data_IF_797305948884
#
_entry.id   IF_797305948884
#
_cell.length_a   1.000
_cell.length_b   1.000
_cell.length_c   1.000
_cell.angle_alpha   90.00
_cell.angle_beta   90.00
_cell.angle_gamma   90.00
#
_symmetry.space_group_name_H-M   'P 1'
#
loop_
_entity.id
_entity.type
_entity.pdbx_description
1 polymer ?
#
# COMPACT_ATOMS: atom_id res chain seq x y z
N UNK A 1 24.71 7.45 36.72
CA UNK A 1 22.94 7.57 37.26
C UNK A 1 21.83 8.24 36.75
N UNK A 2 21.80 8.14 35.59
CA UNK A 2 20.44 8.77 34.94
C UNK A 2 19.25 8.08 34.34
N UNK A 3 17.83 8.47 34.88
CA UNK A 3 17.06 7.89 35.11
C UNK A 3 16.55 7.81 33.78
N UNK A 4 16.03 6.28 33.16
CA UNK A 4 15.43 6.07 32.31
C UNK A 4 13.69 6.49 32.27
N UNK A 5 13.64 7.24 31.23
CA UNK A 5 12.00 7.30 30.85
C UNK A 5 11.70 7.70 29.19
N UNK A 6 11.75 6.71 28.49
CA UNK A 6 11.46 6.84 26.96
C UNK A 6 10.31 5.87 26.71
N UNK A 7 9.53 6.00 27.08
CA UNK A 7 8.17 5.32 27.08
C UNK A 7 7.56 6.00 25.41
N UNK A 8 7.53 5.21 24.24
CA UNK A 8 7.07 6.14 23.38
C UNK A 8 5.66 5.62 23.50
N UNK A 9 4.80 6.20 22.45
CA UNK A 9 3.28 6.15 23.02
C UNK A 9 2.26 5.17 22.19
N UNK A 10 1.56 4.07 22.75
CA UNK A 10 0.85 3.42 22.30
C UNK A 10 0.26 3.32 21.08
N UNK A 11 0.42 2.93 20.15
CA UNK A 11 -0.12 2.68 19.24
C UNK A 11 -1.19 2.12 18.73
N UNK A 12 -2.30 2.55 18.51
CA UNK A 12 -3.80 1.90 18.86
C UNK A 12 -4.14 0.63 18.13
N UNK A 13 -4.18 -0.07 19.45
CA UNK A 13 -4.86 -1.77 19.13
C UNK A 13 -6.28 -1.71 18.87
N UNK A 14 -6.84 -2.00 18.28
CA UNK A 14 -8.14 -2.37 17.82
C UNK A 14 -8.22 -3.67 19.23
N UNK A 15 -9.30 -3.28 20.27
CA UNK A 15 -8.91 -4.09 21.25
C UNK A 15 -8.91 -5.49 20.69
N UNK A 16 -8.14 -6.28 21.49
CA UNK A 16 -7.63 -7.50 21.60
C UNK A 16 -8.40 -7.63 23.28
N UNK A 17 -9.47 -8.47 23.32
CA UNK A 17 -9.92 -8.38 24.35
C UNK A 17 -9.01 -8.97 25.64
N UNK A 18 -8.75 -8.17 26.49
CA UNK A 18 -7.55 -8.42 27.39
C UNK A 18 -7.56 -10.02 27.84
N UNK A 19 -6.31 -10.61 27.82
CA UNK A 19 -6.20 -11.70 28.44
C UNK A 19 -6.90 -12.36 29.52
N UNK A 20 -8.13 -13.09 29.48
CA UNK A 20 -8.89 -13.75 30.59
C UNK A 20 -7.76 -15.07 31.11
N UNK A 21 -7.24 -15.08 31.55
CA UNK A 21 -6.69 -16.25 32.22
C UNK A 21 -6.47 -17.77 32.22
N UNK A 22 -7.11 -18.03 31.07
CA UNK A 22 -7.48 -19.69 31.28
C UNK A 22 -6.16 -20.13 29.94
N UNK A 23 -5.75 -21.20 30.36
CA UNK A 23 -4.96 -22.12 29.52
C UNK A 23 -5.72 -22.16 28.03
N UNK A 24 -5.43 -21.74 27.29
CA UNK A 24 -6.05 -21.22 25.79
C UNK A 24 -5.41 -23.04 25.22
N UNK A 25 -6.95 -23.99 25.06
CA UNK A 25 -7.09 -25.03 24.81
C UNK A 25 -6.45 -25.32 23.91
N UNK A 26 -5.44 -26.68 23.42
CA UNK A 26 -4.94 -27.14 22.02
C UNK A 26 -6.06 -27.46 21.11
N UNK A 27 -5.72 -27.38 20.36
CA UNK A 27 -6.91 -28.00 19.15
C UNK A 27 -6.32 -29.52 18.76
N UNK A 28 -7.12 -30.24 19.28
CA UNK A 28 -6.85 -31.97 18.84
C UNK A 28 -5.49 -32.54 19.52
N UNK A 29 -4.93 -31.71 20.97
CA UNK A 29 -4.18 -31.90 21.91
C UNK A 29 -2.39 -32.18 21.00
N UNK A 30 -2.78 -30.75 19.62
CA UNK A 30 -1.44 -31.05 19.68
C UNK A 30 -0.62 -29.58 20.35
N UNK A 31 0.56 -30.08 20.98
CA UNK A 31 1.39 -28.82 21.58
C UNK A 31 2.38 -28.77 20.53
N UNK A 32 3.13 -29.78 19.89
CA UNK A 32 4.30 -29.60 18.84
C UNK A 32 3.50 -30.23 17.25
N UNK A 33 3.39 -29.57 16.29
CA UNK A 33 3.50 -29.64 14.94
C UNK A 33 4.66 -30.39 14.88
N UNK A 34 4.73 -30.61 13.06
CA UNK A 34 5.94 -31.26 12.35
C UNK A 34 6.73 -30.03 12.24
N UNK A 35 6.35 -28.81 12.41
CA UNK A 35 7.54 -27.57 11.93
C UNK A 35 7.15 -26.78 13.55
N UNK A 36 7.20 -27.53 14.94
CA UNK A 36 7.18 -27.17 15.97
C UNK A 36 6.63 -26.13 16.17
N UNK A 37 5.28 -25.92 16.19
CA UNK A 37 4.21 -24.78 16.54
C UNK A 37 3.32 -25.23 17.33
N UNK A 38 2.25 -24.78 17.99
CA UNK A 38 1.33 -25.09 18.89
C UNK A 38 0.33 -24.94 18.11
N UNK A 39 -1.00 -26.07 18.55
CA UNK A 39 -2.54 -25.40 17.88
C UNK A 39 -3.39 -24.73 19.15
N UNK A 40 -3.88 -23.96 18.87
CA UNK A 40 -4.41 -23.16 20.06
C UNK A 40 -5.63 -22.80 19.57
N UNK A 41 -6.68 -23.01 20.01
CA UNK A 41 -7.83 -22.52 19.57
C UNK A 41 -8.11 -20.78 20.15
N UNK A 42 -8.70 -20.09 19.33
CA UNK A 42 -9.00 -18.93 19.38
C UNK A 42 -10.23 -18.90 20.15
N UNK A 43 -9.54 -17.84 21.81
CA UNK A 43 -10.64 -17.76 22.67
C UNK A 43 -11.77 -17.28 22.17
N UNK A 44 -13.23 -17.13 22.71
CA UNK A 44 -14.54 -16.61 22.28
C UNK A 44 -15.25 -16.71 23.35
N UNK A 45 -15.88 -15.85 23.60
CA UNK A 45 -17.14 -15.90 24.74
C UNK A 45 -18.83 -16.60 24.19
N UNK A 46 -19.15 -17.81 24.83
CA UNK A 46 -19.91 -18.56 23.89
C UNK A 46 -21.54 -17.25 24.16
N UNK A 47 -21.45 -16.97 25.19
CA UNK A 47 -22.58 -15.76 25.15
C UNK A 47 -22.18 -15.00 24.03
N UNK A 48 -21.53 -14.13 23.34
CA UNK A 48 -21.18 -13.92 22.55
C UNK A 48 -21.67 -14.10 21.28
N UNK A 49 -21.15 -15.07 21.32
CA UNK A 49 -21.44 -16.21 19.98
C UNK A 49 -22.75 -16.91 19.76
N UNK A 50 -23.37 -17.04 20.88
CA UNK A 50 -25.46 -17.37 20.74
C UNK A 50 -25.79 -15.88 20.48
N UNK A 51 -25.08 -14.72 21.09
CA UNK A 51 -26.03 -13.58 20.68
C UNK A 51 -25.90 -13.33 19.10
N UNK A 52 -24.91 -13.57 18.64
CA UNK A 52 -24.39 -13.31 17.00
C UNK A 52 -25.22 -14.48 16.29
N UNK A 53 -25.47 -15.77 16.94
CA UNK A 53 -26.63 -16.96 16.33
C UNK A 53 -28.25 -15.94 16.11
N UNK A 54 -28.79 -15.78 17.50
CA UNK A 54 -29.83 -15.12 17.91
C UNK A 54 -30.30 -13.96 17.15
N UNK A 55 -29.34 -13.08 16.96
CA UNK A 55 -29.87 -11.36 16.37
C UNK A 55 -29.86 -11.05 14.66
N UNK A 56 -28.40 -12.07 14.61
CA UNK A 56 -28.25 -12.14 12.95
C UNK A 56 -28.29 -13.57 12.42
N UNK A 57 -29.22 -14.47 12.83
CA UNK A 57 -29.29 -15.83 12.15
C UNK A 57 -28.17 -16.52 11.77
N UNK A 58 -26.99 -15.98 12.17
CA UNK A 58 -25.77 -16.72 11.64
C UNK A 58 -25.88 -18.23 12.09
N UNK A 59 -24.98 -18.77 11.53
CA UNK A 59 -24.34 -20.13 11.85
C UNK A 59 -23.29 -20.00 12.77
N UNK A 60 -23.34 -21.11 13.80
CA UNK A 60 -22.71 -20.92 14.82
C UNK A 60 -21.40 -21.14 14.93
N UNK A 61 -20.67 -21.78 13.86
CA UNK A 61 -19.50 -21.90 12.91
C UNK A 61 -19.23 -19.87 12.33
N UNK A 62 -19.73 -19.29 11.59
CA UNK A 62 -19.92 -17.70 11.50
C UNK A 62 -19.81 -17.10 12.49
N UNK A 63 -20.92 -17.14 13.67
CA UNK A 63 -20.86 -16.52 14.68
C UNK A 63 -19.42 -16.67 15.76
N UNK A 64 -18.78 -17.43 15.69
CA UNK A 64 -17.33 -18.06 16.25
C UNK A 64 -16.22 -17.31 15.81
N UNK A 65 -16.55 -17.20 14.47
CA UNK A 65 -15.17 -16.99 13.62
C UNK A 65 -15.18 -15.39 13.64
N UNK A 66 -16.61 -14.64 13.91
CA UNK A 66 -16.38 -12.92 13.75
C UNK A 66 -16.29 -12.75 14.85
N UNK A 67 -16.93 -13.77 16.26
CA UNK A 67 -16.11 -12.84 17.54
C UNK A 67 -14.80 -13.14 17.47
N UNK A 68 -14.38 -14.40 17.09
CA UNK A 68 -12.84 -14.77 17.05
C UNK A 68 -12.04 -13.58 16.34
N UNK A 69 -12.84 -13.09 15.31
CA UNK A 69 -11.85 -11.28 14.83
C UNK A 69 -12.10 -10.54 15.52
N UNK A 70 -12.82 -10.43 16.80
CA UNK A 70 -13.16 -9.01 17.80
C UNK A 70 -13.87 -7.98 16.97
N UNK A 71 -15.19 -8.73 16.11
CA UNK A 71 -16.27 -7.73 15.62
C UNK A 71 -17.49 -7.93 16.67
N UNK A 72 -17.48 -6.53 16.87
CA UNK A 72 -19.04 -6.35 18.03
C UNK A 72 -19.81 -6.85 17.17
N UNK A 73 -21.04 -7.08 17.98
CA UNK A 73 -22.26 -7.56 17.93
C UNK A 73 -22.83 -6.48 17.04
N UNK A 74 -23.30 -5.34 17.06
CA UNK A 74 -23.58 -4.61 16.32
C UNK A 74 -22.99 -4.38 15.44
N UNK A 75 -21.62 -4.52 15.14
CA UNK A 75 -21.24 -4.46 13.92
C UNK A 75 -21.29 -5.02 12.24
N UNK A 76 -21.92 -6.33 12.96
CA UNK A 76 -21.82 -7.71 12.10
C UNK A 76 -22.53 -7.60 11.04
N UNK A 77 -23.78 -6.71 10.86
CA UNK A 77 -24.22 -6.30 9.46
C UNK A 77 -22.99 -5.56 8.51
N UNK A 78 -22.46 -4.25 9.19
CA UNK A 78 -21.75 -3.33 7.97
C UNK A 78 -20.46 -4.58 7.86
N UNK A 79 -19.52 -5.53 8.68
CA UNK A 79 -18.66 -6.21 8.54
C UNK A 79 -19.05 -7.72 7.04
N UNK A 80 -20.25 -7.78 7.39
CA UNK A 80 -20.67 -8.56 6.04
C UNK A 80 -21.06 -8.07 5.14
N UNK A 81 -21.59 -6.83 4.79
CA UNK A 81 -22.65 -6.41 3.53
C UNK A 81 -21.77 -4.85 3.72
N UNK A 82 -20.32 -4.66 4.05
CA UNK A 82 -19.68 -3.48 3.72
C UNK A 82 -20.21 -2.51 2.67
N UNK A 83 -21.07 -1.07 3.14
CA UNK A 83 -20.57 -0.25 1.73
C UNK A 83 -20.23 0.95 2.12
N UNK A 84 -20.31 1.83 0.97
CA UNK A 84 -19.47 2.96 0.70
C UNK A 84 -20.37 4.15 2.03
N UNK A 85 -21.64 4.10 1.44
CA UNK A 85 -22.93 4.78 2.04
C UNK A 85 -22.31 4.82 3.83
N UNK A 86 -22.39 3.69 4.17
CA UNK A 86 -22.10 3.87 5.69
C UNK A 86 -20.76 4.35 6.14
N UNK A 87 -19.95 3.75 5.19
CA UNK A 87 -18.42 3.89 5.41
C UNK A 87 -17.08 4.67 4.95
N UNK A 88 -17.97 5.30 3.94
CA UNK A 88 -17.08 6.49 3.33
C UNK A 88 -17.02 7.55 4.55
N UNK A 89 -15.84 7.81 4.98
CA UNK A 89 -15.83 9.55 6.05
C UNK A 89 -15.70 10.34 4.87
N UNK A 90 -16.63 11.45 6.04
CA UNK A 90 -15.91 13.17 5.25
C UNK A 90 -14.83 13.22 5.02
N UNK A 91 -14.09 13.58 3.99
CA UNK A 91 -12.68 13.90 3.80
C UNK A 91 -12.21 15.19 4.75
N UNK A 92 -13.22 15.98 5.45
CA UNK A 92 -12.66 16.68 6.61
C UNK A 92 -12.44 16.20 7.82
N UNK A 93 -12.62 15.14 7.51
CA UNK A 93 -12.14 14.47 9.15
C UNK A 93 -10.36 13.86 8.96
N UNK A 94 -9.55 14.30 7.81
CA UNK A 94 -8.12 13.76 7.81
C UNK A 94 -8.04 15.56 7.74
N UNK A 95 -6.54 16.23 8.54
CA UNK A 95 -5.90 17.63 8.57
C UNK A 95 -5.72 17.45 6.93
N UNK A 96 -5.49 18.80 7.20
CA UNK A 96 -5.32 19.23 5.62
C UNK A 96 -6.14 19.18 4.31
N UNK A 97 -7.18 18.15 4.50
CA UNK A 97 -7.81 17.67 3.43
C UNK A 97 -8.30 18.85 2.99
N UNK A 98 -8.76 19.65 3.60
CA UNK A 98 -9.31 20.84 2.95
C UNK A 98 -8.64 21.86 2.21
N UNK A 99 -7.38 22.07 3.16
CA UNK A 99 -5.84 23.02 2.86
C UNK A 99 -5.63 22.36 0.91
N UNK A 100 -5.33 21.28 1.24
CA UNK A 100 -4.84 20.39 -0.21
C UNK A 100 -6.26 20.09 -1.42
N UNK A 101 -7.52 19.97 -1.43
CA UNK A 101 -8.75 20.09 -2.13
C UNK A 101 -8.51 21.36 -2.32
N UNK A 102 -8.99 22.21 -1.86
CA UNK A 102 -8.79 24.05 -2.04
C UNK A 102 -7.88 24.28 -3.46
N UNK A 103 -6.17 23.53 -2.81
CA UNK A 103 -5.32 24.44 -3.34
C UNK A 103 -5.32 23.40 -5.02
N UNK A 104 -5.44 22.64 -5.00
CA UNK A 104 -5.54 21.45 -6.49
C UNK A 104 -7.23 21.95 -6.97
N UNK A 105 -7.92 21.81 -6.28
CA UNK A 105 -9.40 22.80 -7.35
C UNK A 105 -8.91 24.29 -7.68
N UNK A 106 -8.12 24.74 -7.08
CA UNK A 106 -7.55 26.14 -7.20
C UNK A 106 -6.75 25.94 -8.67
N UNK A 107 -5.73 25.13 -9.10
CA UNK A 107 -5.17 24.91 -9.62
C UNK A 107 -5.39 24.60 -11.14
N UNK A 108 -6.57 23.31 -11.25
CA UNK A 108 -7.41 23.04 -11.80
C UNK A 108 -8.18 24.18 -12.84
N UNK A 109 -9.25 25.09 -12.13
CA UNK A 109 -9.83 26.19 -12.20
C UNK A 109 -9.20 26.93 -13.05
N UNK A 110 -7.83 27.67 -12.57
CA UNK A 110 -6.68 28.55 -13.44
C UNK A 110 -6.10 27.74 -14.27
N UNK A 111 -6.23 26.50 -14.57
CA UNK A 111 -5.40 25.60 -15.92
C UNK A 111 -3.96 25.22 -15.44
N UNK A 112 -3.22 25.71 -13.98
CA UNK A 112 -2.48 25.11 -13.77
C UNK A 112 -2.10 23.87 -13.79
N UNK A 113 -0.68 23.46 -14.22
CA UNK A 113 -0.16 21.75 -14.47
C UNK A 113 0.39 21.54 -13.07
N UNK A 114 -0.58 20.60 -12.66
CA UNK A 114 -0.36 19.76 -11.47
C UNK A 114 0.52 18.77 -11.41
N UNK A 115 1.99 19.26 -10.85
CA UNK A 115 2.69 17.81 -10.42
C UNK A 115 2.39 16.54 -10.05
N UNK A 116 2.85 15.33 -10.58
CA UNK A 116 2.13 14.38 -9.48
C UNK A 116 3.60 13.81 -9.46
N UNK A 117 4.24 13.51 -7.72
CA UNK A 117 4.87 12.42 -7.64
C UNK A 117 4.72 11.65 -6.76
N UNK A 118 4.71 9.92 -7.74
CA UNK A 118 4.27 8.63 -6.85
C UNK A 118 5.67 7.78 -6.67
N UNK A 119 5.23 7.06 -5.88
CA UNK A 119 6.21 5.87 -5.61
C UNK A 119 5.89 4.99 -7.11
N UNK A 120 6.93 3.41 -6.75
CA UNK A 120 6.76 3.11 -7.74
C UNK A 120 6.65 1.54 -7.82
N UNK A 121 5.78 1.01 -6.44
CA UNK A 121 4.99 0.17 -6.23
C UNK A 121 3.55 0.60 -6.85
N UNK A 122 2.79 -1.02 -6.23
CA UNK A 122 0.77 -0.66 -6.79
C UNK A 122 0.33 1.03 -6.75
N UNK A 123 0.45 0.74 -5.17
CA UNK A 123 0.08 1.66 -3.76
C UNK A 123 0.56 3.37 -4.40
N UNK A 124 1.92 3.53 -4.90
CA UNK A 124 2.29 4.72 -5.43
C UNK A 124 1.60 5.07 -6.87
N UNK A 125 1.37 3.89 -7.54
CA UNK A 125 1.01 3.58 -9.37
C UNK A 125 -0.15 4.27 -9.72
N UNK A 126 -0.87 3.06 -8.65
CA UNK A 126 -2.60 3.66 -8.49
C UNK A 126 -2.98 4.25 -8.38
N UNK A 127 -1.97 5.00 -6.82
CA UNK A 127 -2.61 6.47 -6.68
C UNK A 127 -2.33 7.84 -7.59
N UNK A 128 -0.81 7.64 -8.18
CA UNK A 128 -0.39 8.50 -9.38
C UNK A 128 -1.87 8.27 -10.29
N UNK A 129 -1.97 7.22 -10.63
CA UNK A 129 -3.30 7.25 -12.25
C UNK A 129 -4.27 7.57 -11.81
N UNK A 130 -4.59 7.32 -10.37
CA UNK A 130 -5.90 7.74 -9.80
C UNK A 130 -6.21 9.85 -9.76
N UNK A 131 -5.37 10.26 -9.53
CA UNK A 131 -5.50 11.31 -9.18
C UNK A 131 -5.23 11.77 -10.92
N UNK A 132 -4.33 11.48 -11.53
CA UNK A 132 -3.91 11.96 -13.08
C UNK A 132 -5.17 11.98 -13.68
N UNK A 133 -6.10 10.72 -13.75
CA UNK A 133 -7.59 10.14 -14.32
C UNK A 133 -8.66 11.68 -14.03
N UNK A 134 -8.58 11.96 -12.63
CA UNK A 134 -9.08 12.24 -12.41
C UNK A 134 -9.37 13.89 -12.78
N UNK A 135 -7.94 14.67 -12.59
CA UNK A 135 -7.75 16.11 -12.79
C UNK A 135 -8.19 15.97 -14.34
N UNK A 136 -7.62 14.92 -15.32
CA UNK A 136 -7.48 15.02 -16.49
C UNK A 136 -9.31 14.86 -17.03
N UNK A 137 -9.95 14.01 -16.23
CA UNK A 137 -11.57 14.02 -16.39
C UNK A 137 -12.64 15.35 -16.16
N UNK A 138 -11.88 16.26 -15.20
CA UNK A 138 -12.81 17.11 -14.95
C UNK A 138 -11.51 19.04 -15.64
N UNK A 139 -10.79 18.15 -16.58
CA UNK A 139 -10.28 19.40 -17.97
C UNK A 139 -8.90 20.24 -16.94
N UNK A 140 -8.35 19.03 -16.01
CA UNK A 140 -6.88 19.85 -15.81
C UNK A 140 -5.59 19.13 -16.33
N UNK A 141 -4.96 19.63 -16.14
CA UNK A 141 -3.01 19.54 -16.98
C UNK A 141 -2.82 18.91 -15.41
N UNK A 142 -1.74 17.26 -16.55
CA UNK A 142 -1.32 16.79 -15.01
C UNK A 142 0.27 16.28 -15.96
N UNK A 143 1.56 16.34 -14.84
CA UNK A 143 3.01 15.83 -14.81
C UNK A 143 2.80 14.88 -14.54
N UNK A 144 3.37 13.71 -14.80
CA UNK A 144 3.57 12.60 -13.53
C UNK A 144 5.15 12.39 -13.42
N UNK A 145 5.52 12.00 -12.30
CA UNK A 145 7.28 11.58 -12.03
C UNK A 145 7.26 10.15 -11.41
N UNK A 146 7.89 9.39 -11.73
CA UNK A 146 7.92 7.78 -11.02
C UNK A 146 9.43 7.57 -10.95
N UNK A 147 9.58 7.89 -9.13
CA UNK A 147 11.56 7.87 -9.36
C UNK A 147 11.57 6.27 -9.46
N UNK A 148 13.11 6.20 -10.44
CA UNK A 148 14.09 5.07 -10.55
C UNK A 148 14.25 4.68 -8.94
N UNK A 149 13.88 3.14 -8.55
CA UNK A 149 13.97 3.13 -7.17
C UNK A 149 15.77 3.01 -7.60
N UNK A 150 16.53 2.33 -8.36
CA UNK A 150 18.11 1.71 -7.88
C UNK A 150 18.97 3.28 -8.35
N UNK A 151 18.47 4.34 -9.44
CA UNK A 151 19.03 5.50 -10.06
C UNK A 151 18.67 6.78 -8.93
N UNK A 152 17.56 6.60 -8.19
CA UNK A 152 17.13 7.79 -7.18
C UNK A 152 17.04 7.98 -6.27
N UNK A 153 16.94 6.53 -5.80
CA UNK A 153 16.15 5.78 -4.51
C UNK A 153 14.78 5.64 -4.46
N UNK A 154 14.35 6.01 -2.90
CA UNK A 154 13.17 5.85 -1.96
C UNK A 154 12.44 7.37 -1.62
N UNK A 155 11.05 7.92 -2.49
CA UNK A 155 10.81 8.95 -2.21
C UNK A 155 10.96 9.92 -2.59
N UNK A 156 10.25 10.77 -2.25
CA UNK A 156 10.53 12.15 -3.85
C UNK A 156 11.97 12.89 -3.25
N UNK A 157 12.84 13.28 -4.16
CA UNK A 157 13.98 13.75 -4.07
C UNK A 157 14.02 15.36 -5.09
N UNK A 158 14.98 16.11 -4.77
CA UNK A 158 14.63 17.80 -5.04
C UNK A 158 15.09 18.17 -6.47
N UNK A 159 15.83 17.13 -7.45
CA UNK A 159 16.28 17.36 -8.88
C UNK A 159 14.58 16.84 -8.91
N UNK A 160 14.19 15.83 -9.10
CA UNK A 160 13.26 15.60 -9.71
C UNK A 160 11.22 16.14 -9.39
N UNK A 161 11.30 16.73 -7.97
CA UNK A 161 10.72 17.69 -7.64
C UNK A 161 10.84 19.40 -8.66
N UNK A 162 11.86 19.81 -8.81
CA UNK A 162 12.21 21.06 -9.10
C UNK A 162 12.28 20.56 -11.08
N UNK A 163 12.56 19.31 -11.63
CA UNK A 163 12.23 19.20 -12.74
C UNK A 163 10.61 18.84 -13.19
N UNK A 164 9.87 18.54 -12.44
CA UNK A 164 8.22 19.13 -12.67
C UNK A 164 7.69 20.52 -13.31
N UNK A 165 8.69 21.23 -12.59
CA UNK A 165 8.32 22.88 -12.36
C UNK A 165 9.12 22.98 -13.80
N UNK A 166 10.55 22.80 -14.48
CA UNK A 166 11.40 23.37 -15.48
C UNK A 166 11.38 22.32 -16.70
N UNK A 167 10.26 21.45 -16.57
CA UNK A 167 10.27 20.66 -17.58
C UNK A 167 8.76 21.35 -18.35
N UNK A 168 7.55 21.40 -17.02
CA UNK A 168 6.22 21.32 -17.57
C UNK A 168 5.99 22.76 -16.99
N UNK A 169 6.08 23.34 -16.16
CA UNK A 169 5.56 24.53 -15.53
C UNK A 169 4.60 24.43 -14.31
N UNK A 170 5.00 23.31 -13.73
CA UNK A 170 4.07 22.62 -12.46
C UNK A 170 4.63 23.53 -11.37
N UNK A 171 3.25 24.77 -10.77
CA UNK A 171 2.96 25.42 -9.75
C UNK A 171 2.63 25.09 -8.68
N UNK A 172 2.41 23.91 -8.46
CA UNK A 172 1.91 23.24 -7.65
C UNK A 172 2.15 21.31 -7.52
N UNK A 173 2.73 20.51 -6.96
CA UNK A 173 3.17 19.21 -6.83
C UNK A 173 2.98 18.98 -5.21
N UNK A 174 1.81 17.45 -5.99
CA UNK A 174 1.43 16.83 -5.13
C UNK A 174 2.16 15.18 -5.06
N UNK A 175 2.61 15.11 -3.82
CA UNK A 175 3.41 13.44 -3.67
C UNK A 175 2.13 12.26 -3.44
N UNK A 176 2.38 11.29 -4.01
CA UNK A 176 1.41 10.58 -3.48
C UNK A 176 2.13 9.25 -3.15
N UNK A 177 1.46 8.45 -1.93
CA UNK A 177 2.08 6.89 -1.22
C UNK A 177 3.47 7.45 -0.86
N UNK A 178 4.19 9.09 -0.75
CA UNK A 178 5.50 9.59 -0.19
C UNK A 178 5.35 11.05 0.24
N UNK A 179 6.57 11.00 0.89
CA UNK A 179 6.12 12.82 1.21
C UNK A 179 6.83 13.48 2.46
N UNK A 180 5.93 12.47 3.65
CA UNK A 180 5.49 12.70 5.04
C UNK A 180 6.74 12.60 5.65
N UNK A 181 8.26 12.18 5.00
CA UNK A 181 9.47 12.11 5.37
C UNK A 181 10.60 13.19 4.77
N UNK A 182 9.52 13.96 3.81
CA UNK A 182 10.85 14.22 2.33
C UNK A 182 10.97 15.72 3.14
N UNK A 183 11.50 16.08 4.46
CA UNK A 183 12.08 17.64 4.65
C UNK A 183 12.81 18.14 3.68
N UNK A 184 13.33 17.46 3.29
CA UNK A 184 14.51 18.55 2.61
C UNK A 184 14.22 19.20 1.01
N UNK A 185 13.74 17.86 0.44
CA UNK A 185 12.94 17.99 -1.26
C UNK A 185 11.77 19.15 -0.91
N UNK A 186 10.99 18.76 0.01
CA UNK A 186 9.39 19.50 0.06
C UNK A 186 10.28 21.36 0.70
N UNK A 187 11.32 21.28 1.08
CA UNK A 187 11.98 22.87 1.65
C UNK A 187 12.34 23.68 0.50
N UNK A 188 13.08 22.48 -0.78
CA UNK A 188 13.90 23.04 -1.98
C UNK A 188 12.38 23.54 -2.45
N UNK A 189 11.35 22.52 -2.61
CA UNK A 189 10.51 22.96 -3.99
C UNK A 189 9.70 24.77 -3.47
N UNK A 190 9.22 24.18 -1.83
CA UNK A 190 8.80 25.84 -1.75
C UNK A 190 9.98 27.04 -1.98
N UNK A 191 11.22 26.73 -1.63
CA UNK A 191 11.96 27.88 -1.77
C UNK A 191 12.03 28.42 -3.67
N UNK A 192 11.65 27.35 -4.07
CA UNK A 192 11.72 27.51 -5.70
C UNK A 192 10.24 27.92 -5.77
N UNK A 193 9.04 27.91 -5.03
CA UNK A 193 8.02 28.58 -5.17
C UNK A 193 7.05 27.78 -5.89
N UNK A 194 7.39 26.21 -5.53
CA UNK A 194 6.13 25.25 -5.91
C UNK A 194 5.39 25.16 -4.54
N UNK A 195 4.27 25.18 -4.87
CA UNK A 195 3.29 24.86 -3.78
C UNK A 195 3.32 23.30 -3.34
N UNK A 196 3.45 22.60 -2.35
CA UNK A 196 3.54 21.11 -2.27
C UNK A 196 2.24 20.61 -1.17
N UNK A 197 1.38 19.54 -2.03
CA UNK A 197 0.45 19.00 -1.13
C UNK A 197 0.97 17.59 -0.67
N UNK A 198 1.44 17.04 0.42
CA UNK A 198 1.59 15.81 0.46
C UNK A 198 0.27 14.96 0.66
N UNK A 199 0.05 13.65 0.36
CA UNK A 199 -1.01 12.68 0.58
C UNK A 199 -0.07 11.43 0.66
N UNK A 200 -0.03 11.00 1.81
CA UNK A 200 0.70 9.68 2.26
C UNK A 200 -0.20 8.71 3.32
N UNK A 201 0.55 7.49 3.85
CA UNK A 201 0.10 7.07 4.61
C UNK A 201 0.96 6.15 5.64
N UNK A 202 2.15 6.14 5.48
CA UNK A 202 3.74 6.22 6.01
C UNK A 202 3.38 6.78 7.40
N UNK A 203 4.10 5.77 8.50
CA UNK A 203 4.27 6.47 9.81
C UNK A 203 5.29 7.76 10.09
N UNK A 204 4.04 9.04 10.38
CA UNK A 204 4.68 10.25 10.51
C UNK A 204 5.92 10.50 11.96
N UNK A 205 6.62 11.27 11.97
CA UNK A 205 7.56 11.86 12.57
C UNK A 205 6.76 12.94 13.51
N UNK A 206 7.31 13.45 14.77
CA UNK A 206 6.79 14.55 15.14
C UNK A 206 6.69 16.14 14.87
N UNK A 207 7.68 16.22 13.66
CA UNK A 207 7.89 17.44 12.98
C UNK A 207 7.15 16.87 11.54
N UNK A 208 6.42 17.57 11.03
CA UNK A 208 5.95 17.62 9.48
C UNK A 208 7.08 18.34 7.99
N UNK A 209 7.27 18.29 7.25
CA UNK A 209 7.71 19.24 6.55
C UNK A 209 6.99 20.18 6.32
N UNK A 210 7.42 21.21 5.50
CA UNK A 210 7.02 22.30 4.61
C UNK A 210 6.63 21.74 3.62
N UNK A 211 5.14 22.18 4.04
CA UNK A 211 4.25 21.76 3.00
C UNK A 211 2.93 22.87 2.87
N UNK A 212 2.17 23.16 1.69
CA UNK A 212 0.85 23.54 1.84
C UNK A 212 -0.19 22.99 2.48
N UNK A 213 -0.25 21.38 2.49
CA UNK A 213 -1.09 20.90 3.28
C UNK A 213 -0.26 19.27 3.11
N UNK A 214 -0.31 18.55 4.82
CA UNK A 214 0.49 17.01 4.76
C UNK A 214 -1.36 16.34 5.26
N UNK A 215 -1.37 15.11 3.88
CA UNK A 215 -2.50 15.00 4.63
C UNK A 215 -1.84 13.07 4.36
N UNK A 216 -2.08 12.84 5.92
CA UNK A 216 -1.84 11.39 6.14
C UNK A 216 -2.40 11.18 7.83
N UNK A 217 -3.17 9.38 7.26
CA UNK A 217 -3.72 9.65 8.51
C UNK A 217 -2.85 9.30 9.62
N UNK A 218 -1.80 8.50 9.81
CA UNK A 218 -0.64 8.55 10.52
C UNK A 218 -0.48 9.53 10.93
N UNK A 219 -0.65 10.63 10.84
CA UNK A 219 0.30 11.71 11.52
C UNK A 219 0.29 11.76 13.12
N UNK A 220 0.97 12.61 14.03
CA UNK A 220 0.36 12.23 15.59
C UNK A 220 -0.37 13.05 16.03
N UNK A 221 -0.82 13.97 15.35
CA UNK A 221 -1.86 14.75 15.54
C UNK A 221 -2.75 14.50 15.32
N UNK A 222 -3.56 13.38 14.28
CA UNK A 222 -4.86 13.05 13.56
C UNK A 222 -5.73 12.38 14.94
N UNK A 223 -6.70 12.22 14.25
CA UNK A 223 -7.74 12.19 14.96
C UNK A 223 -7.58 10.12 14.76
N UNK A 224 -7.10 9.26 15.41
CA UNK A 224 -7.46 8.17 15.53
C UNK A 224 -8.71 7.21 14.55
N UNK A 225 -8.70 6.15 13.53
CA UNK A 225 -9.69 5.57 13.20
C UNK A 225 -9.17 5.29 11.64
N UNK A 226 -8.34 5.82 10.98
CA UNK A 226 -8.02 5.79 9.44
C UNK A 226 -6.45 5.35 9.18
N UNK A 227 -5.42 5.21 10.12
CA UNK A 227 -4.47 4.66 9.89
C UNK A 227 -3.62 3.69 9.39
N UNK A 228 -5.31 2.93 8.93
CA UNK A 228 -4.98 1.92 8.19
C UNK A 228 -5.31 1.94 6.48
N UNK A 229 -5.44 3.15 6.14
CA UNK A 229 -5.65 3.40 4.70
C UNK A 229 -4.60 3.17 4.14
N UNK A 230 -4.62 2.67 2.83
CA UNK A 230 -3.41 2.78 1.66
C UNK A 230 -3.41 4.39 1.40
N UNK A 231 -2.24 4.85 0.65
CA UNK A 231 -2.51 6.18 0.26
C UNK A 231 -3.24 6.21 -1.23
N UNK A 232 -3.57 5.03 -1.76
CA UNK A 232 -4.75 5.51 -2.88
C UNK A 232 -5.94 5.28 -2.07
N UNK A 233 -6.46 4.73 -1.11
CA UNK A 233 -7.17 5.11 -0.35
C UNK A 233 -7.62 6.83 -0.14
N UNK A 234 -6.61 6.91 0.83
CA UNK A 234 -6.28 8.91 0.91
C UNK A 234 -6.12 9.80 -0.47
N UNK A 235 -6.09 9.24 -1.04
CA UNK A 235 -6.22 10.11 -2.74
C UNK A 235 -7.39 9.89 -3.54
N UNK A 236 -7.83 8.54 -3.02
CA UNK A 236 -9.61 8.72 -3.09
C UNK A 236 -10.43 10.02 -2.52
N UNK A 237 -10.12 9.77 -1.38
CA UNK A 237 -10.78 10.95 -0.53
C UNK A 237 -10.38 11.91 -0.77
N UNK A 238 -9.18 12.46 -0.94
CA UNK A 238 -8.98 13.87 -1.62
C UNK A 238 -9.41 13.92 -3.14
N UNK A 239 -9.44 12.89 -3.82
CA UNK A 239 -10.44 13.00 -5.30
C UNK A 239 -11.62 13.71 -5.06
N UNK A 240 -12.67 12.65 -3.98
CA UNK A 240 -13.87 13.36 -3.33
C UNK A 240 -13.71 14.66 -2.81
N UNK A 241 -12.68 15.01 -2.16
CA UNK A 241 -12.81 16.55 -1.66
C UNK A 241 -12.61 17.80 -2.36
N UNK A 242 -11.73 17.88 -3.92
CA UNK A 242 -11.43 18.13 -4.89
C UNK A 242 -12.38 18.32 -5.67
N UNK A 243 -13.35 16.91 -6.00
CA UNK A 243 -14.46 17.56 -6.48
C UNK A 243 -15.37 18.16 -6.20
N UNK A 244 -15.39 17.81 -4.17
CA UNK A 244 -16.91 18.29 -3.75
C UNK A 244 -16.21 20.03 -3.67
N UNK A 245 -15.13 20.53 -4.00
CA UNK A 245 -14.90 22.17 -3.99
C UNK A 245 -15.10 22.94 -5.53
N UNK A 246 -14.60 21.82 -6.45
CA UNK A 246 -15.21 22.18 -7.80
C UNK A 246 -16.66 22.10 -7.92
N UNK A 247 -17.00 21.35 -7.16
CA UNK A 247 -18.62 21.32 -7.35
C UNK A 247 -19.60 22.92 -6.56
N UNK A 248 -19.27 22.77 -5.46
CA UNK A 248 -18.93 23.86 -4.99
C UNK A 248 -18.76 25.82 -5.77
N UNK A 249 -17.61 25.56 -6.65
CA UNK A 249 -17.46 26.38 -7.10
C UNK A 249 -17.77 26.71 -8.83
N UNK A 250 -19.27 25.67 -8.71
CA UNK A 250 -20.03 25.64 -10.21
C UNK A 250 -19.35 25.44 -11.38
N UNK A 251 -18.24 24.67 -11.10
CA UNK A 251 -17.53 24.03 -12.33
C UNK A 251 -17.67 23.40 -13.03
N UNK A 252 -19.07 22.68 -12.68
CA UNK A 252 -19.98 21.68 -13.74
C UNK A 252 -20.85 21.88 -14.55
N UNK A 253 -21.05 23.60 -13.96
CA UNK A 253 -22.40 24.27 -15.13
C UNK A 253 -22.03 24.02 -16.19
N UNK A 254 -21.18 24.01 -16.71
CA UNK A 254 -20.73 23.43 -18.48
C UNK A 254 -19.56 22.65 -19.12
N UNK A 255 -19.59 21.68 -17.96
CA UNK A 255 -18.58 20.23 -17.85
C UNK A 255 -19.43 19.56 -17.41
N UNK A 256 -19.28 17.96 -17.76
CA UNK A 256 -19.85 16.67 -16.74
C UNK A 256 -19.19 16.42 -16.05
N UNK A 257 -19.58 16.04 -14.34
CA UNK A 257 -19.22 15.79 -13.67
C UNK A 257 -18.80 14.41 -13.83
N UNK A 258 -17.66 14.22 -13.28
CA UNK A 258 -16.95 11.91 -13.36
C UNK A 258 -17.57 11.45 -11.98
N UNK A 259 -18.25 10.40 -12.65
CA UNK A 259 -18.18 9.17 -11.50
C UNK A 259 -17.12 8.53 -11.11
N UNK A 260 -17.10 9.40 -9.54
CA UNK A 260 -15.50 8.58 -8.82
C UNK A 260 -15.39 7.52 -9.10
N UNK A 261 -16.90 6.37 -8.48
CA UNK A 261 -16.88 5.19 -8.24
C UNK A 261 -16.13 4.16 -9.30
N UNK A 262 -16.09 4.88 -10.97
CA UNK A 262 -15.93 3.90 -12.34
C UNK A 262 -14.10 3.62 -11.63
N UNK A 263 -13.29 4.14 -10.81
CA UNK A 263 -11.61 4.29 -10.15
C UNK A 263 -11.83 3.60 -9.33
N UNK A 264 -12.52 2.61 -8.58
CA UNK A 264 -12.30 2.17 -7.37
C UNK A 264 -11.83 0.53 -7.25
N UNK A 265 -11.66 -0.02 -9.32
CA UNK A 265 -10.60 -1.24 -9.63
C UNK A 265 -9.40 -0.47 -9.12
N UNK A 266 -8.90 0.38 -9.12
CA UNK A 266 -7.47 1.22 -8.60
C UNK A 266 -7.44 1.07 -7.76
N UNK A 267 -8.16 1.84 -6.56
CA UNK A 267 -8.24 1.65 -5.45
C UNK A 267 -7.86 0.54 -4.52
N UNK A 268 -9.18 -0.68 -5.26
CA UNK A 268 -8.97 -1.65 -5.21
C UNK A 268 -7.36 -2.78 -5.02
N UNK A 269 -6.73 -2.44 -6.17
CA UNK A 269 -5.50 -2.70 -6.12
C UNK A 269 -4.77 -2.47 -5.58
N UNK A 270 -4.77 -0.85 -5.44
CA UNK A 270 -3.31 -0.40 -4.46
C UNK A 270 -3.66 -0.63 -3.05
N UNK A 271 -4.53 -0.67 -2.54
CA UNK A 271 -4.64 -1.27 -1.37
C UNK A 271 -4.70 -2.38 -0.69
N UNK A 272 -5.25 -3.66 -1.86
CA UNK A 272 -4.83 -4.97 -1.78
C UNK A 272 -3.39 -5.08 -1.89
N UNK A 273 -2.57 -4.87 -2.68
CA UNK A 273 -1.28 -5.04 -2.47
C UNK A 273 -0.13 -3.99 -1.51
N UNK A 274 -0.82 -3.18 -1.19
CA UNK A 274 -0.24 -2.68 0.48
C UNK A 274 -0.61 -2.96 1.83
N UNK A 275 -1.28 -4.73 1.25
CA UNK A 275 -1.39 -5.13 2.05
C UNK A 275 -1.91 -4.80 3.72
N UNK A 276 -2.55 -3.79 3.63
CA UNK A 276 -3.32 -3.07 4.90
C UNK A 276 -4.56 -3.40 5.46
N UNK A 277 -4.75 -3.78 6.28
CA UNK A 277 -6.47 -4.59 7.06
C UNK A 277 -7.23 -4.23 6.04
N UNK A 278 -7.90 -5.13 5.57
CA UNK A 278 -9.58 -5.54 4.63
C UNK A 278 -10.24 -5.19 5.97
N UNK A 279 -10.71 -4.12 6.70
CA UNK A 279 -11.62 -3.72 7.76
C UNK A 279 -12.12 -2.07 7.50
N UNK A 280 -13.77 -2.22 8.02
CA UNK A 280 -13.75 -0.83 7.67
C UNK A 280 -13.79 -0.41 5.94
N UNK A 281 -13.58 0.63 5.97
CA UNK A 281 -13.35 1.43 4.23
C UNK A 281 -12.59 0.77 3.54
N UNK A 282 -11.88 0.35 4.33
CA UNK A 282 -10.60 -0.68 3.18
C UNK A 282 -11.61 -1.30 2.62
N UNK A 283 -12.33 -2.58 3.41
CA UNK A 283 -13.10 -3.47 2.88
C UNK A 283 -14.03 -3.07 2.09
N UNK A 284 -14.99 -1.48 2.35
CA UNK A 284 -16.06 -1.09 1.53
C UNK A 284 -15.35 -0.87 0.03
N UNK A 285 -14.12 -0.09 0.44
CA UNK A 285 -13.36 -0.15 -0.84
C UNK A 285 -12.99 -1.00 -2.11
N UNK A 286 -12.64 -2.12 -1.28
CA UNK A 286 -12.03 -3.23 -2.07
C UNK A 286 -12.99 -4.08 -2.51
N UNK A 287 -14.22 -4.17 -1.53
CA UNK A 287 -15.41 -4.82 -2.26
C UNK A 287 -16.13 -4.09 -3.13
N UNK A 288 -16.26 -2.89 -3.39
CA UNK A 288 -16.57 -2.41 -4.42
C UNK A 288 -16.22 -2.28 -5.57
N UNK A 289 -14.59 -2.01 -5.53
CA UNK A 289 -13.55 -2.13 -6.30
C UNK A 289 -13.35 -3.60 -7.45
N UNK A 290 -13.51 -4.61 -6.38
CA UNK A 290 -13.45 -5.71 -7.78
C UNK A 290 -14.82 -5.68 -7.95
N UNK A 291 -15.75 -5.50 -7.74
CA UNK A 291 -17.48 -5.15 -9.13
C UNK A 291 -17.00 -4.53 -9.55
N UNK A 292 -16.51 -3.29 -9.78
CA UNK A 292 -15.88 -2.32 -10.76
C UNK A 292 -15.52 -2.37 -11.85
N UNK A 293 -14.07 -3.63 -11.29
CA UNK A 293 -13.11 -4.39 -11.60
C UNK A 293 -12.94 -5.51 -12.94
N UNK A 294 -14.27 -6.33 -12.43
CA UNK A 294 -15.28 -7.70 -13.07
C UNK A 294 -16.08 -6.72 -14.46
N UNK A 295 -16.25 -5.61 -13.91
CA UNK A 295 -16.86 -4.94 -15.71
C UNK A 295 -16.06 -4.52 -16.45
N UNK A 296 -14.48 -4.90 -16.57
CA UNK A 296 -13.26 -4.85 -17.14
C UNK A 296 -13.45 -3.55 -18.07
N UNK A 297 -13.79 -2.39 -17.36
CA UNK A 297 -13.85 -1.18 -18.34
C UNK A 297 -12.48 -0.01 -18.13
N UNK A 298 -11.73 -0.58 -17.04
CA UNK A 298 -9.98 -0.04 -16.87
C UNK A 298 -9.56 -0.64 -18.07
N UNK A 299 -8.72 -0.29 -19.48
CA UNK A 299 -8.41 -1.31 -20.27
C UNK A 299 -6.68 -1.77 -19.83
N UNK A 300 -5.85 -1.15 -18.82
CA UNK A 300 -5.06 -1.68 -18.36
C UNK A 300 -5.34 -2.50 -17.32
N UNK A 301 -6.14 -2.52 -16.26
CA UNK A 301 -6.12 -3.50 -15.47
C UNK A 301 -6.84 -4.66 -16.66
N UNK A 302 -8.05 -4.75 -17.18
CA UNK A 302 -8.10 -5.71 -18.38
C UNK A 302 -7.17 -6.49 -18.99
N UNK A 303 -6.32 -5.68 -19.48
CA UNK A 303 -5.04 -5.88 -20.57
C UNK A 303 -3.88 -7.18 -19.39
N UNK A 304 -4.07 -6.13 -18.05
CA UNK A 304 -3.28 -7.10 -16.96
C UNK A 304 -3.86 -8.62 -16.39
N UNK A 305 -5.63 -8.57 -16.07
CA UNK A 305 -6.05 -9.65 -16.01
C UNK A 305 -5.98 -10.86 -17.41
N UNK A 306 -6.11 -10.53 -18.54
CA UNK A 306 -5.71 -11.24 -19.91
C UNK A 306 -4.50 -11.44 -19.99
N UNK A 307 -3.33 -11.05 -19.60
CA UNK A 307 -2.37 -11.88 -19.49
C UNK A 307 -1.68 -12.29 -18.23
N UNK A 308 -2.68 -12.49 -17.34
CA UNK A 308 -1.89 -13.08 -16.31
C UNK A 308 -3.04 -14.52 -16.08
N UNK A 309 -3.80 -15.00 -16.93
CA UNK A 309 -4.93 -15.77 -17.28
C UNK A 309 -5.74 -15.28 -16.04
N UNK A 310 -6.56 -14.57 -15.61
CA UNK A 310 -7.92 -14.42 -15.19
C UNK A 310 -8.94 -14.20 -15.80
N UNK A 311 -9.30 -15.22 -15.79
CA UNK A 311 -10.94 -15.38 -17.04
C UNK A 311 -12.50 -15.40 -16.15
N UNK A 312 -11.91 -15.05 -14.37
CA UNK A 312 -13.18 -14.68 -13.74
C UNK A 312 -13.23 -13.62 -12.97
N UNK A 313 -14.30 -13.78 -12.35
CA UNK A 313 -14.59 -12.19 -11.74
C UNK A 313 -13.44 -12.19 -10.32
N UNK A 314 -12.31 -11.17 -10.57
CA UNK A 314 -11.28 -10.45 -9.61
C UNK A 314 -11.62 -10.99 -8.18
N UNK A 315 -10.89 -11.59 -7.63
CA UNK A 315 -11.12 -11.64 -5.96
C UNK A 315 -9.76 -10.81 -5.46
N UNK A 316 -9.78 -10.48 -3.88
CA UNK A 316 -8.33 -10.09 -3.01
C UNK A 316 -7.27 -11.22 -3.47
N UNK A 317 -7.51 -12.43 -3.64
CA UNK A 317 -6.47 -12.88 -4.60
C UNK A 317 -5.44 -12.85 -5.45
N UNK A 318 -6.92 -12.56 -6.54
CA UNK A 318 -6.05 -12.13 -8.01
C UNK A 318 -5.36 -10.67 -7.63
N UNK A 319 -6.20 -9.91 -7.04
CA UNK A 319 -5.17 -8.19 -7.12
C UNK A 319 -4.04 -8.77 -6.15
N UNK A 320 -3.34 -8.87 -4.68
CA UNK A 320 -2.48 -9.17 -4.38
C UNK A 320 -1.36 -10.08 -4.77
N UNK A 321 -1.35 -11.56 -5.41
CA UNK A 321 -1.09 -12.21 -5.72
C UNK A 321 -0.97 -12.79 -7.08
N UNK A 322 -1.46 -11.86 -7.92
CA UNK A 322 -1.64 -12.34 -9.32
C UNK A 322 -1.26 -11.35 -10.38
N UNK A 323 -2.44 -10.38 -10.39
CA UNK A 323 -1.90 -8.71 -10.85
C UNK A 323 -1.08 -8.03 -10.03
N UNK A 324 -0.73 -7.66 -8.88
CA UNK A 324 -0.12 -6.65 -8.37
C UNK A 324 1.05 -7.18 -8.40
N UNK A 325 1.75 -8.56 -8.51
CA UNK A 325 3.17 -9.03 -8.62
C UNK A 325 4.25 -8.45 -9.99
N UNK A 326 2.47 -8.37 -11.18
CA UNK A 326 3.31 -8.00 -12.20
C UNK A 326 3.97 -6.04 -12.32
N UNK A 327 2.54 -5.58 -11.53
CA UNK A 327 2.67 -4.18 -11.47
C UNK A 327 4.28 -3.74 -10.70
N UNK A 328 4.50 -4.55 -9.48
CA UNK A 328 5.72 -4.47 -8.72
C UNK A 328 6.72 -4.94 -9.31
N UNK A 329 7.16 -5.58 -10.30
CA UNK A 329 7.82 -6.63 -11.12
C UNK A 329 8.60 -5.00 -12.18
N UNK A 330 8.27 -4.29 -12.51
CA UNK A 330 8.47 -3.05 -13.28
C UNK A 330 9.68 -2.11 -12.57
N UNK A 331 9.26 -1.51 -10.80
CA UNK A 331 9.95 -0.98 -10.13
C UNK A 331 11.03 -1.86 -9.99
N UNK A 332 10.82 -3.30 -9.75
CA UNK A 332 12.23 -3.91 -9.15
C UNK A 332 12.98 -4.37 -10.31
N UNK A 333 12.53 -4.86 -11.47
CA UNK A 333 13.46 -5.19 -12.36
C UNK A 333 13.68 -4.60 -13.81
N UNK A 334 12.83 -3.87 -14.07
CA UNK A 334 12.28 -3.14 -15.24
C UNK A 334 12.16 -1.24 -15.16
N UNK A 335 11.14 -1.16 -15.74
CA UNK A 335 10.75 0.68 -15.40
C UNK A 335 9.37 0.79 -15.18
N UNK A 336 10.32 1.66 -13.72
CA UNK A 336 8.84 2.22 -12.77
C UNK A 336 7.79 2.69 -13.33
N UNK A 337 8.08 3.62 -14.09
CA UNK A 337 6.74 4.16 -14.73
C UNK A 337 6.01 3.25 -15.48
N UNK A 338 6.16 2.48 -15.93
CA UNK A 338 5.16 1.18 -16.30
C UNK A 338 3.60 1.05 -15.97
N UNK A 339 3.84 0.61 -13.74
CA UNK A 339 2.36 0.85 -13.10
C UNK A 339 1.43 1.59 -14.00
N UNK A 340 1.95 2.76 -13.91
CA UNK A 340 1.41 3.96 -13.81
C UNK A 340 0.82 4.14 -15.17
N UNK A 341 1.81 4.17 -16.21
CA UNK A 341 1.45 3.97 -17.80
C UNK A 341 0.00 3.40 -18.37
N UNK A 342 0.02 1.81 -17.46
CA UNK A 342 -0.79 0.94 -18.07
C UNK A 342 -1.69 1.57 -17.43
N UNK A 343 -2.39 2.00 -16.23
CA UNK A 343 -3.51 2.22 -15.46
C UNK A 343 -4.25 3.45 -15.94
N UNK A 344 -3.21 4.42 -17.05
CA UNK A 344 -3.87 5.48 -17.25
C UNK A 344 -3.85 5.54 -19.37
N UNK A 345 -3.66 4.51 -19.76
CA UNK A 345 -3.41 4.76 -21.36
C UNK A 345 -5.33 4.38 -21.57
N UNK A 346 -5.21 4.91 -22.41
CA UNK A 346 -6.66 5.09 -23.37
C UNK A 346 -6.35 4.26 -24.70
N UNK A 347 -5.42 3.40 -24.62
CA UNK A 347 -5.02 2.53 -26.33
C UNK A 347 -5.06 1.29 -26.30
N UNK A 348 -5.88 0.44 -26.82
CA UNK A 348 -5.83 -1.05 -26.02
C UNK A 348 -4.57 -1.62 -26.22
N UNK A 349 -3.89 -1.01 -27.47
CA UNK A 349 -2.80 -1.96 -28.03
C UNK A 349 -1.26 -1.61 -27.13
N UNK A 350 -1.68 0.00 -26.54
CA UNK A 350 -0.51 0.35 -25.54
C UNK A 350 -1.09 -0.61 -24.20
N UNK A 351 -1.76 -0.66 -23.93
CA UNK A 351 -2.56 -1.25 -22.77
C UNK A 351 -1.95 -2.68 -22.95
N UNK A 352 -2.32 -3.63 -23.51
CA UNK A 352 -1.72 -4.77 -23.83
C UNK A 352 0.31 -4.91 -24.19
N UNK A 353 0.69 -4.38 -24.84
CA UNK A 353 1.96 -4.17 -25.11
C UNK A 353 2.88 -4.10 -23.32
N UNK A 354 2.29 -2.64 -22.64
CA UNK A 354 2.69 -2.48 -21.50
C UNK A 354 2.10 -4.07 -20.12
N UNK A 355 1.25 -4.43 -20.42
CA UNK A 355 1.03 -6.03 -19.60
C UNK A 355 2.00 -7.23 -20.12
N UNK A 356 2.16 -6.64 -20.93
CA UNK A 356 2.93 -8.15 -21.40
C UNK A 356 4.49 -7.83 -20.73
N UNK A 357 4.57 -6.60 -21.02
CA UNK A 357 6.14 -6.46 -20.59
C UNK A 357 6.10 -6.49 -19.02
N UNK A 358 4.98 -5.82 -18.23
CA UNK A 358 5.39 -5.89 -16.94
C UNK A 358 5.31 -7.60 -16.94
N UNK A 359 4.59 -8.45 -17.56
CA UNK A 359 4.55 -9.88 -17.36
C UNK A 359 5.89 -10.48 -17.45
N UNK A 360 6.61 -10.17 -18.68
CA UNK A 360 7.94 -10.20 -18.80
C UNK A 360 8.57 -10.24 -17.40
N UNK A 361 9.04 -9.04 -16.88
CA UNK A 361 9.81 -8.46 -16.00
C UNK A 361 9.02 -9.07 -14.69
N UNK A 362 7.82 -9.79 -14.43
CA UNK A 362 7.54 -10.81 -13.03
C UNK A 362 8.13 -11.74 -13.49
N UNK A 363 8.21 -12.75 -14.58
CA UNK A 363 8.97 -14.01 -15.10
C UNK A 363 10.46 -13.71 -14.91
N UNK A 364 11.40 -12.73 -15.02
CA UNK A 364 12.67 -12.21 -14.61
C UNK A 364 12.87 -11.92 -13.11
N UNK A 365 12.12 -11.96 -12.58
CA UNK A 365 12.38 -11.15 -10.92
C UNK A 365 11.97 -12.16 -10.58
N UNK A 366 10.77 -13.51 -10.72
CA UNK A 366 10.99 -14.60 -10.12
C UNK A 366 11.79 -15.40 -10.39
N UNK A 367 12.54 -15.66 -11.81
CA UNK A 367 13.70 -16.11 -11.66
C UNK A 367 15.17 -15.83 -11.01
N UNK A 368 15.29 -14.45 -11.07
CA UNK A 368 16.26 -13.60 -10.38
C UNK A 368 15.95 -13.94 -8.89
N UNK A 369 15.32 -13.97 -8.33
CA UNK A 369 14.56 -14.45 -6.86
C UNK A 369 14.79 -15.49 -6.62
N UNK A 370 14.65 -16.64 -7.41
CA UNK A 370 14.57 -18.20 -7.27
C UNK A 370 16.17 -18.35 -6.93
N UNK A 371 16.76 -17.79 -7.85
CA UNK A 371 18.76 -18.00 -7.64
C UNK A 371 18.95 -17.40 -6.81
N UNK A 372 18.44 -16.10 -6.56
CA UNK A 372 19.33 -15.53 -4.63
C UNK A 372 18.64 -16.36 -3.73
N UNK A 373 17.43 -16.79 -3.66
CA UNK A 373 16.85 -17.91 -2.10
C UNK A 373 17.34 -18.99 -3.06
N UNK A 374 17.72 -19.47 -3.52
CA UNK A 374 18.79 -20.90 -3.56
C UNK A 374 19.86 -20.54 -2.61
N UNK A 375 20.80 -19.30 -3.00
CA UNK A 375 22.10 -19.43 -2.64
C UNK A 375 22.15 -18.67 -1.17
N UNK A 376 20.70 -18.13 -1.01
CA UNK A 376 21.00 -17.96 0.85
C UNK A 376 21.04 -18.56 1.90
N UNK A 377 19.67 -20.06 0.95
CA UNK A 377 19.42 -21.28 1.36
C UNK A 377 20.52 -21.81 1.95
N UNK A 378 21.04 -22.33 0.64
CA UNK A 378 22.58 -22.93 0.98
C UNK A 378 24.23 -22.30 1.87
N UNK A 379 23.53 -20.82 1.61
CA UNK A 379 24.23 -20.00 2.90
C UNK A 379 24.05 -21.24 4.43
N UNK A 380 22.58 -20.83 4.46
CA UNK A 380 22.35 -20.78 5.98
C UNK A 380 22.26 -22.33 6.25
N UNK A 381 22.43 -23.03 5.21
CA UNK A 381 22.07 -24.60 5.42
C UNK A 381 23.45 -25.27 5.73
N UNK A 382 24.54 -24.79 5.45
CA UNK A 382 26.13 -24.93 5.44
C UNK A 382 26.49 -24.51 6.55
N UNK A 383 26.17 -23.33 6.25
CA UNK A 383 26.17 -23.12 7.93
C UNK A 383 26.06 -23.06 9.36
N UNK A 384 24.83 -23.63 9.11
CA UNK A 384 24.03 -24.50 10.18
C UNK A 384 24.45 -25.73 10.66
N UNK A 385 25.29 -26.60 9.77
CA UNK A 385 25.52 -27.77 9.66
C UNK A 385 24.36 -28.82 9.45
N UNK A 386 23.16 -28.23 8.84
CA UNK A 386 22.07 -29.66 8.82
C UNK A 386 21.20 -29.10 10.03
N UNK A 387 21.64 -28.24 10.78
CA UNK A 387 20.69 -28.46 12.64
C UNK A 387 20.00 -26.78 12.40
N UNK A 388 18.67 -26.80 12.62
CA UNK A 388 18.23 -25.20 13.06
C UNK A 388 18.55 -24.49 14.21
N UNK A 389 19.18 -25.61 15.08
CA UNK A 389 19.80 -24.56 16.05
C UNK A 389 21.50 -24.02 16.27
N UNK A 390 22.18 -24.49 15.07
CA UNK A 390 23.43 -23.50 15.10
C UNK A 390 23.43 -22.44 13.77
N UNK A 391 22.10 -22.55 13.10
CA UNK A 391 22.01 -20.93 13.04
C UNK A 391 21.69 -20.03 13.99
N UNK A 392 22.34 -18.57 13.83
CA UNK A 392 22.21 -17.79 14.14
C UNK A 392 20.90 -17.39 14.63
N UNK A 393 20.80 -16.15 15.87
CA UNK A 393 19.61 -15.73 16.29
C UNK A 393 18.94 -14.99 14.96
N UNK A 394 19.85 -14.34 13.59
CA UNK A 394 19.08 -13.90 12.77
C UNK A 394 19.62 -14.98 11.59
N UNK A 395 18.77 -15.07 10.43
CA UNK A 395 19.04 -15.61 9.22
C UNK A 395 20.05 -14.48 8.04
N UNK A 396 21.16 -14.79 8.00
CA UNK A 396 21.69 -13.56 7.24
C UNK A 396 22.70 -14.13 6.40
N UNK A 397 22.19 -13.86 4.97
CA UNK A 397 22.54 -14.25 3.90
C UNK A 397 23.13 -13.07 3.03
N UNK A 398 24.09 -12.99 2.10
CA UNK A 398 24.86 -12.37 1.04
C UNK A 398 25.49 -12.69 0.02
N UNK A 399 25.49 -11.86 -0.83
CA UNK A 399 26.19 -12.38 -2.29
C UNK A 399 26.42 -11.02 -3.41
N UNK A 400 27.45 -11.28 -4.03
CA UNK A 400 28.02 -10.98 -5.15
C UNK A 400 27.37 -10.90 -6.24
N UNK A 401 26.57 -9.86 -6.76
CA UNK A 401 26.05 -9.62 -7.92
C UNK A 401 24.48 -9.76 -7.60
N UNK A 402 24.04 -10.08 -6.56
CA UNK A 402 22.92 -10.06 -6.05
C UNK A 402 21.75 -9.04 -6.86
N UNK A 403 20.89 -8.93 -7.18
CA UNK A 403 19.87 -8.31 -7.35
C UNK A 403 19.37 -7.60 -6.62
N UNK A 404 19.49 -6.15 -6.26
CA UNK A 404 18.70 -5.60 -5.00
C UNK A 404 17.32 -5.14 -4.84
N UNK A 405 16.65 -5.25 -6.08
CA UNK A 405 15.15 -5.10 -6.27
C UNK A 405 14.51 -6.71 -5.48
N UNK A 406 14.97 -7.35 -5.55
CA UNK A 406 14.73 -8.80 -4.82
C UNK A 406 15.05 -9.03 -3.43
N UNK A 407 15.92 -8.42 -2.88
CA UNK A 407 16.70 -9.23 -1.36
C UNK A 407 15.32 -9.07 -0.47
N UNK A 408 13.92 -8.05 -0.87
CA UNK A 408 13.55 -7.89 0.24
C UNK A 408 12.73 -8.88 0.25
N UNK A 409 12.44 -9.92 -0.91
CA UNK A 409 11.40 -10.44 -0.87
C UNK A 409 11.91 -11.71 -0.29
N UNK A 410 13.19 -12.31 -0.57
CA UNK A 410 13.96 -13.18 -0.73
C UNK A 410 13.96 -13.20 1.19
N UNK A 411 14.42 -12.16 1.67
CA UNK A 411 14.45 -11.63 3.10
C UNK A 411 13.27 -12.29 3.99
N UNK A 412 11.89 -11.80 3.42
CA UNK A 412 10.54 -12.20 3.51
C UNK A 412 10.48 -13.99 3.70
N UNK A 413 10.90 -14.32 2.68
CA UNK A 413 10.95 -16.23 2.65
C UNK A 413 11.35 -16.83 3.58
N UNK A 414 12.96 -16.06 3.72
CA UNK A 414 13.81 -16.58 4.46
C UNK A 414 13.08 -16.24 6.31
N UNK A 415 12.73 -15.38 6.79
CA UNK A 415 11.64 -15.26 7.82
C UNK A 415 10.75 -16.35 7.51
N UNK A 416 9.81 -16.31 7.06
CA UNK A 416 8.85 -17.39 7.05
C UNK A 416 9.07 -19.43 7.22
N UNK A 417 10.40 -19.47 6.51
CA UNK A 417 11.05 -20.56 6.02
C UNK A 417 11.46 -21.00 7.63
N UNK A 418 12.57 -20.08 8.15
CA UNK A 418 13.15 -20.37 9.35
C UNK A 418 12.32 -19.74 10.81
N UNK A 419 11.44 -19.10 10.41
CA UNK A 419 10.67 -18.61 11.49
C UNK A 419 11.84 -17.29 12.61
N UNK A 420 12.39 -16.60 11.73
CA UNK A 420 13.49 -15.69 12.60
C UNK A 420 13.67 -14.56 11.86
N UNK A 421 14.01 -13.26 12.24
CA UNK A 421 14.70 -12.42 11.86
C UNK A 421 15.63 -12.78 10.58
N UNK A 422 15.39 -12.26 9.79
CA UNK A 422 16.02 -12.30 8.07
C UNK A 422 17.03 -10.90 7.55
N UNK A 423 17.86 -11.27 7.07
CA UNK A 423 18.56 -10.46 6.54
C UNK A 423 19.50 -10.66 4.91
N UNK A 424 19.42 -10.27 4.45
CA UNK A 424 19.55 -10.25 2.83
C UNK A 424 20.22 -9.28 2.17
N UNK A 425 21.59 -9.11 2.59
CA UNK A 425 22.56 -8.34 1.76
C UNK A 425 23.22 -8.70 0.09
N UNK A 426 22.82 -7.76 -0.90
CA UNK A 426 23.42 -7.48 -2.56
C UNK A 426 24.53 -6.66 -2.33
N UNK A 427 25.95 -7.00 -2.61
CA UNK A 427 26.77 -6.68 -2.92
C UNK A 427 27.21 -6.29 -5.15
N UNK A 428 27.75 -5.38 -4.95
CA UNK A 428 27.65 -4.63 -6.34
C UNK A 428 29.31 -4.93 -6.34
N UNK A 429 29.42 -5.78 -7.23
CA UNK A 429 30.59 -6.86 -7.52
C UNK A 429 32.14 -6.13 -8.21
N UNK A 430 32.04 -4.17 -7.97
CA UNK A 430 32.91 -3.70 -8.41
C UNK A 430 33.94 -3.14 -6.94
N UNK A 431 34.71 -2.70 -7.16
CA UNK A 431 35.92 -1.88 -6.48
C UNK A 431 35.28 -1.79 -5.44
N UNK A 432 34.27 -1.64 -4.53
CA UNK A 432 33.49 -1.09 -3.58
C UNK A 432 32.68 -1.96 -2.39
N UNK A 433 33.35 -2.69 -1.33
CA UNK A 433 32.74 -3.16 -0.24
C UNK A 433 31.17 -2.41 0.39
N UNK A 434 30.62 -1.54 -0.60
CA UNK A 434 29.31 -1.25 -0.52
C UNK A 434 28.19 -2.50 -1.00
N UNK A 435 27.47 -3.29 -0.03
CA UNK A 435 26.29 -3.41 -0.15
C UNK A 435 24.97 -2.98 0.07
N UNK A 436 24.05 -3.55 -0.76
CA UNK A 436 22.57 -3.09 -0.23
C UNK A 436 21.87 -4.30 0.28
N UNK A 437 21.53 -3.55 1.61
CA UNK A 437 20.34 -4.87 2.61
C UNK A 437 19.01 -4.67 2.92
N UNK A 438 18.31 -5.83 3.13
CA UNK A 438 17.03 -5.52 3.58
C UNK A 438 16.77 -6.69 4.26
N UNK A 439 16.52 -6.22 5.36
CA UNK A 439 15.62 -6.60 6.82
C UNK A 439 14.02 -7.31 7.05
N UNK A 440 14.33 -8.32 7.32
CA UNK A 440 12.52 -8.75 7.84
C UNK A 440 12.57 -9.34 9.38
N UNK A 441 11.76 -8.88 10.00
CA UNK A 441 11.24 -9.50 11.38
C UNK A 441 10.66 -10.15 11.69
N UNK A 442 10.25 -10.83 12.61
CA UNK A 442 9.43 -11.76 13.50
C UNK A 442 8.63 -10.94 14.10
N UNK A 443 7.34 -10.84 14.73
CA UNK A 443 6.62 -10.20 15.76
C UNK A 443 7.76 -9.80 17.31
N UNK A 444 7.84 -9.11 17.37
CA UNK A 444 8.26 -8.36 18.89
C UNK A 444 10.16 -8.63 18.62
N UNK A 445 10.97 -8.46 17.91
CA UNK A 445 11.77 -8.42 17.58
C UNK A 445 12.30 -7.30 16.89
#
# INVERSE_FOLDING_TARGET
MCPSSLAGPDIGTAGHPRHVGGETARVLGVERSLTGRQWLERPVDPRTVQTFVQRWELSELTARVLAGRGIDVEDVPGFLTPTLRDLLPDPDRFLDMGLGAERLAGAIMQNECIGIFGDYDVDGATSSALLSRFVRAVGGRTAVHIPDRIKEGYGPNTAAILGLKDAHGASVVVTVDCGTLAFEPLAAARDAGIDVVVVDHHTAEADLPKAEAVINPNRLDETAGYGQLAAVGVTFLLVVAINRVLRGAGWYTSRPEPDLLQWLDMVALGTVCDVVPLTGINRALVTQGMKVMAGRRNLGLRALADVAGVDEAPTAYHLGFVMGPRVNAGGRVGESDLGYRLMTTEHEDEAWHLARKLDAFNRDRQTIEGAVLQGAMAQLEDAGGGSANAMGAVALAHGDGWHPGVIGIVASRLKERYNRPACVIAFNGGDGDLGVGSGRSVKGV
#
